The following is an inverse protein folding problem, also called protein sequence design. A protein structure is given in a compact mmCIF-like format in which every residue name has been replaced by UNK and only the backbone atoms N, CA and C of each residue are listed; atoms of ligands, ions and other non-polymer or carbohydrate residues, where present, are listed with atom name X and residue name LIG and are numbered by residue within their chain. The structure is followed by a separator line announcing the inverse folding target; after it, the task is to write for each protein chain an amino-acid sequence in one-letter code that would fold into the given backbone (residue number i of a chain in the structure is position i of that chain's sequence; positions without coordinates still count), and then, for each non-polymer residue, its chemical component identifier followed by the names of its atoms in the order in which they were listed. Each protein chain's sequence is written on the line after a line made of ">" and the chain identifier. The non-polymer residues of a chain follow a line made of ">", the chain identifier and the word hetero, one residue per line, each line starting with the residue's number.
data_IF_563202302682
#
_entry.id   IF_563202302682
#
_cell.length_a   1.000
_cell.length_b   1.000
_cell.length_c   1.000
_cell.angle_alpha   90.00
_cell.angle_beta   90.00
_cell.angle_gamma   90.00
#
_symmetry.space_group_name_H-M   'P 1'
#
loop_
_entity.id
_entity.type
_entity.pdbx_description
1 polymer ?
#
# COMPACT_ATOMS: atom_id res chain seq x y z
N UNK A 1 -20.66 7.00 -4.92
CA UNK A 1 -19.13 6.34 -5.27
C UNK A 1 -18.24 7.47 -5.09
N UNK A 2 -18.15 8.74 -5.87
CA UNK A 2 -17.07 9.50 -6.42
C UNK A 2 -16.50 10.56 -4.92
N UNK A 3 -17.69 10.74 -4.23
CA UNK A 3 -17.29 11.37 -2.76
C UNK A 3 -17.08 10.51 -2.01
N UNK A 4 -17.08 9.18 -1.79
CA UNK A 4 -16.73 8.21 -0.61
C UNK A 4 -14.90 8.15 -0.70
N UNK A 5 -14.31 8.24 -1.89
CA UNK A 5 -13.54 7.89 -2.36
C UNK A 5 -12.78 9.41 -1.65
N UNK A 6 -13.39 10.65 -1.95
CA UNK A 6 -12.71 12.07 -1.89
C UNK A 6 -12.57 12.27 -0.65
N UNK A 7 -13.96 11.78 0.16
CA UNK A 7 -13.72 11.94 1.70
C UNK A 7 -12.67 10.79 2.34
N UNK A 8 -12.52 9.83 2.05
CA UNK A 8 -11.54 8.61 2.22
C UNK A 8 -9.91 9.47 1.85
N UNK A 9 -9.96 9.86 0.96
CA UNK A 9 -8.35 10.28 0.67
C UNK A 9 -8.01 11.61 1.30
N UNK A 10 -9.21 12.18 1.67
CA UNK A 10 -8.73 13.41 2.84
C UNK A 10 -8.41 12.73 4.33
N UNK A 11 -9.27 11.74 4.65
CA UNK A 11 -8.58 11.57 6.01
C UNK A 11 -7.34 11.08 5.82
N UNK A 12 -6.86 10.69 4.85
CA UNK A 12 -5.49 10.13 5.11
C UNK A 12 -4.61 11.12 5.25
N UNK A 13 -4.67 12.03 4.50
CA UNK A 13 -4.11 12.97 4.43
C UNK A 13 -4.09 14.08 5.71
N UNK A 14 -4.83 14.02 6.35
CA UNK A 14 -5.23 14.86 7.43
C UNK A 14 -4.97 14.61 9.06
N UNK A 15 -3.74 12.81 8.99
CA UNK A 15 -3.10 12.07 10.22
C UNK A 15 -3.69 12.93 11.32
N UNK A 16 -4.25 12.17 12.17
CA UNK A 16 -4.09 12.00 13.34
C UNK A 16 -4.74 10.81 14.14
N UNK A 17 -5.28 10.07 14.04
CA UNK A 17 -6.20 8.96 14.46
C UNK A 17 -6.43 7.51 13.77
N UNK A 18 -6.41 7.22 12.43
CA UNK A 18 -6.62 5.53 12.20
C UNK A 18 -5.27 5.20 11.71
N UNK A 19 -4.70 4.71 12.48
CA UNK A 19 -3.27 3.48 12.90
C UNK A 19 -4.01 2.62 12.60
N UNK A 20 -5.37 2.05 12.46
CA UNK A 20 -6.33 0.68 13.05
C UNK A 20 -7.24 0.98 12.29
N UNK A 21 -7.86 1.67 11.03
CA UNK A 21 -8.34 1.51 10.08
C UNK A 21 -7.94 0.07 9.25
N UNK A 22 -8.61 -1.00 8.95
CA UNK A 22 -8.37 -2.09 8.41
C UNK A 22 -8.39 -2.14 6.93
N UNK A 23 -8.90 -0.37 6.54
CA UNK A 23 -9.11 -0.57 4.85
C UNK A 23 -8.45 0.80 4.41
N UNK A 24 -7.41 1.12 5.40
CA UNK A 24 -5.98 1.41 4.65
C UNK A 24 -4.89 0.83 5.28
N UNK A 25 -3.55 0.78 4.25
CA UNK A 25 -2.25 1.10 4.59
C UNK A 25 -1.47 1.45 4.20
N UNK A 26 -0.32 2.51 4.82
CA UNK A 26 0.44 3.16 4.50
C UNK A 26 1.78 3.02 5.11
N UNK A 27 2.88 3.26 4.40
CA UNK A 27 3.72 3.52 4.96
C UNK A 27 4.64 5.32 4.90
N UNK A 28 4.63 5.98 6.21
CA UNK A 28 5.12 7.13 6.38
C UNK A 28 6.50 6.99 5.36
N UNK A 29 6.98 8.51 5.36
CA UNK A 29 8.45 8.77 4.63
C UNK A 29 9.15 7.86 4.89
N UNK A 30 10.18 7.24 3.36
CA UNK A 30 11.34 6.10 4.01
C UNK A 30 12.31 6.85 3.22
N UNK A 31 13.55 6.58 3.83
CA UNK A 31 14.91 6.92 3.05
C UNK A 31 14.79 6.32 2.01
N UNK A 32 15.66 6.79 0.87
CA UNK A 32 16.20 6.33 -0.53
C UNK A 32 17.36 6.63 -0.97
N UNK A 33 17.72 6.26 -1.58
CA UNK A 33 19.77 7.14 -2.09
C UNK A 33 19.21 8.20 -2.57
N UNK A 34 17.62 8.40 -2.96
CA UNK A 34 17.96 9.79 -4.49
C UNK A 34 16.83 10.57 -3.37
N UNK A 35 16.42 10.27 -2.34
CA UNK A 35 15.49 11.44 -1.36
C UNK A 35 14.80 10.76 -0.45
N UNK A 36 13.55 10.79 -0.24
CA UNK A 36 12.50 9.38 0.50
C UNK A 36 11.41 9.57 -0.63
N UNK A 37 10.44 8.39 0.00
CA UNK A 37 9.62 7.81 -0.87
C UNK A 37 8.51 7.33 0.37
N UNK A 38 6.96 7.81 0.26
CA UNK A 38 5.94 6.84 0.79
C UNK A 38 4.77 6.67 0.01
N UNK A 39 4.06 5.29 0.28
CA UNK A 39 3.49 4.66 -0.13
C UNK A 39 2.22 4.37 0.30
N UNK A 40 0.83 4.12 -0.03
CA UNK A 40 -0.17 3.83 0.62
C UNK A 40 -1.24 3.17 -0.50
N UNK A 41 -1.80 2.38 0.03
CA UNK A 41 -2.75 1.84 -0.37
C UNK A 41 -4.58 2.43 0.22
N UNK A 42 -5.15 2.60 -0.46
CA UNK A 42 -6.41 2.68 -0.06
C UNK A 42 -7.72 1.75 -0.67
N UNK A 43 -8.68 1.82 0.33
CA UNK A 43 -9.39 0.88 -0.55
C UNK A 43 -10.56 1.33 -0.11
N UNK A 44 -11.62 0.58 -1.82
CA UNK A 44 -12.77 0.78 -2.35
C UNK A 44 -13.98 0.05 -1.31
N UNK A 45 -13.33 -1.09 -1.18
CA UNK A 45 -14.89 -2.40 -0.59
C UNK A 45 -14.27 -2.56 0.56
N UNK A 46 -14.64 -3.66 1.56
CA UNK A 46 -15.21 -3.92 2.56
C UNK A 46 -13.74 -5.07 3.45
N UNK A 47 -13.24 -5.49 2.43
CA UNK A 47 -11.47 -6.18 2.83
C UNK A 47 -10.62 -6.01 2.15
N UNK A 48 -9.84 -5.30 2.47
CA UNK A 48 -8.28 -5.18 1.63
C UNK A 48 -7.55 -5.84 0.86
N UNK A 49 -8.50 -5.57 -0.67
CA UNK A 49 -7.80 -6.84 -1.88
C UNK A 49 -6.95 -6.21 -2.22
N UNK A 50 -6.70 -4.83 -2.07
CA UNK A 50 -5.64 -4.46 -2.94
C UNK A 50 -4.17 -4.12 -1.87
N UNK A 51 -3.04 -4.67 -2.42
CA UNK A 51 -1.76 -4.71 -1.72
C UNK A 51 -0.69 -3.93 -2.25
N UNK A 52 0.47 -3.54 -1.64
CA UNK A 52 1.48 -3.08 -1.97
C UNK A 52 2.87 -3.32 -1.17
N UNK A 53 4.33 -3.11 -1.86
CA UNK A 53 5.43 -3.58 -1.31
C UNK A 53 6.65 -2.87 -2.25
N UNK A 54 7.19 -1.96 -1.53
CA UNK A 54 8.34 -1.53 -1.40
C UNK A 54 9.54 -1.95 -0.89
N UNK A 55 10.44 -2.47 -1.64
CA UNK A 55 11.80 -2.59 -0.79
C UNK A 55 13.26 -2.33 -1.94
N UNK A 56 13.55 -1.24 -1.00
CA UNK A 56 15.24 -0.27 -1.34
C UNK A 56 16.50 -1.34 -1.17
N UNK A 57 17.12 -1.32 -2.04
CA UNK A 57 18.54 -2.22 -2.25
C UNK A 57 19.60 -1.25 -2.53
N UNK A 58 20.58 -1.47 -2.37
CA UNK A 58 21.59 -0.76 -2.86
C UNK A 58 22.14 -0.98 -4.59
N UNK A 59 21.21 -1.65 -5.02
CA UNK A 59 20.85 -2.09 -6.98
C UNK A 59 19.87 -1.33 -7.34
N UNK A 60 18.79 -1.03 -6.56
CA UNK A 60 17.74 -0.01 -7.07
C UNK A 60 16.29 -0.16 -6.28
N UNK A 61 15.48 0.19 -6.53
CA UNK A 61 14.36 -0.15 -5.89
C UNK A 61 12.95 -0.63 -6.51
N UNK A 62 12.23 -1.65 -6.00
CA UNK A 62 11.54 -2.64 -6.16
C UNK A 62 10.23 -2.50 -5.52
N UNK A 63 8.83 -1.92 -6.78
CA UNK A 63 7.83 -1.70 -6.16
C UNK A 63 6.60 -2.02 -7.19
N UNK A 64 5.78 -2.98 -6.38
CA UNK A 64 5.05 -3.53 -6.51
C UNK A 64 3.40 -3.09 -5.71
N UNK A 65 2.80 -3.29 -6.60
CA UNK A 65 0.82 -2.64 -6.58
C UNK A 65 0.43 -3.68 -7.38
N UNK A 66 -0.81 -4.23 -6.63
CA UNK A 66 -1.04 -5.51 -6.86
C UNK A 66 -3.05 -5.10 -6.72
N UNK A 67 -3.67 -4.88 -7.59
CA UNK A 67 -5.48 -4.68 -7.77
C UNK A 67 -5.68 -5.98 -7.50
N UNK A 68 -6.24 -6.63 -6.01
CA UNK A 68 -6.64 -7.46 -6.09
C UNK A 68 -8.40 -7.50 -6.48
N UNK A 69 -9.13 -8.74 -6.10
CA UNK A 69 -10.43 -9.03 -6.93
C UNK A 69 -11.35 -9.99 -6.30
N UNK A 70 -12.51 -9.85 -5.65
CA UNK A 70 -13.15 -11.16 -5.57
C UNK A 70 -11.92 -11.92 -4.15
N UNK A 71 -11.69 -11.18 -3.05
CA UNK A 71 -10.60 -11.68 -1.94
C UNK A 71 -9.01 -11.14 -2.39
N UNK A 72 -8.41 -11.52 -1.20
CA UNK A 72 -7.20 -10.60 -1.32
C UNK A 72 -6.25 -11.32 -1.35
N UNK A 73 -6.62 -13.03 -1.24
CA UNK A 73 -5.92 -14.05 -0.99
C UNK A 73 -4.77 -14.27 -2.37
N UNK A 74 -4.77 -13.80 -3.84
CA UNK A 74 -4.03 -13.45 -4.90
C UNK A 74 -2.98 -12.55 -4.78
N UNK A 75 -3.39 -11.34 -4.36
CA UNK A 75 -2.68 -10.17 -3.84
C UNK A 75 -2.09 -10.45 -3.10
N UNK A 76 -2.01 -10.80 -1.61
CA UNK A 76 -1.25 -11.15 -0.44
C UNK A 76 -0.85 -11.91 -1.10
N UNK A 77 -0.67 -13.42 -1.93
CA UNK A 77 -0.35 -14.13 -2.24
C UNK A 77 1.54 -13.79 -3.02
N UNK A 78 0.95 -12.69 -3.87
CA UNK A 78 1.86 -11.90 -4.32
C UNK A 78 2.92 -10.94 -3.29
N UNK A 79 2.42 -10.49 -2.63
CA UNK A 79 3.10 -10.07 -1.21
C UNK A 79 4.26 -10.95 -0.76
N UNK A 80 3.73 -11.92 -0.67
CA UNK A 80 4.09 -12.56 0.57
C UNK A 80 5.63 -13.99 -0.47
N UNK A 81 5.23 -13.71 -1.57
CA UNK A 81 6.06 -14.77 -2.33
C UNK A 81 7.11 -13.50 -3.43
N UNK A 82 6.94 -12.62 -3.61
CA UNK A 82 7.43 -12.01 -4.84
C UNK A 82 8.38 -11.87 -4.94
N UNK A 83 8.67 -10.68 -3.73
CA UNK A 83 10.29 -9.86 -3.22
C UNK A 83 11.45 -11.18 -2.06
N UNK A 84 11.00 -11.78 -2.27
CA UNK A 84 11.45 -12.75 -1.37
C UNK A 84 12.14 -14.07 -2.63
N UNK A 85 11.60 -13.85 -3.26
CA UNK A 85 11.68 -14.88 -4.58
C UNK A 85 13.52 -14.41 -5.42
N UNK A 86 13.55 -13.24 -5.21
CA UNK A 86 14.43 -12.42 -5.98
C UNK A 86 15.43 -11.25 -4.89
N UNK A 87 14.88 -11.14 -3.49
CA UNK A 87 16.31 -10.45 -2.65
C UNK A 87 16.88 -11.49 -1.58
#
# INVERSE_FOLDING_TARGET
>A
MKNFYKNRFKRLVSNDEDKDDPSFWSKTLRPHPLGEFSIAVLQASETMEDHAQVETSRHGTFIGVYDGHVGDDASRFVVEHLFPTFV
#
